data_IF_875268040569
#
_entry.id   IF_875268040569
#
_cell.length_a   1.000
_cell.length_b   1.000
_cell.length_c   1.000
_cell.angle_alpha   90.00
_cell.angle_beta   90.00
_cell.angle_gamma   90.00
#
_symmetry.space_group_name_H-M   'P 1'
#
loop_
_entity.id
_entity.type
_entity.pdbx_description
1 polymer ?
#
# COMPACT_ATOMS: atom_id res chain seq x y z
N UNK A 1 5.44 -36.31 35.49
CA UNK A 1 4.18 -36.11 34.21
C UNK A 1 4.86 -34.46 34.00
N UNK A 2 5.13 -34.80 32.96
CA UNK A 2 6.07 -33.22 32.06
C UNK A 2 4.59 -32.25 31.76
N UNK A 3 5.46 -31.32 32.13
CA UNK A 3 4.02 -30.08 32.13
C UNK A 3 3.69 -30.13 30.79
N UNK A 4 2.19 -29.47 30.46
CA UNK A 4 1.77 -29.22 29.19
C UNK A 4 2.51 -28.20 28.29
N UNK A 5 3.06 -27.86 29.29
CA UNK A 5 4.38 -26.38 28.97
C UNK A 5 5.42 -27.02 27.99
N UNK A 6 5.94 -28.36 28.01
CA UNK A 6 6.90 -28.70 27.50
C UNK A 6 6.37 -29.41 26.41
N UNK A 7 5.11 -29.53 26.29
CA UNK A 7 4.49 -29.86 24.25
C UNK A 7 4.18 -28.85 23.80
N UNK A 8 3.63 -27.35 24.44
CA UNK A 8 3.04 -26.36 23.37
C UNK A 8 4.82 -25.83 23.21
N UNK A 9 5.72 -25.90 23.77
CA UNK A 9 7.41 -25.13 22.99
C UNK A 9 8.08 -26.42 21.99
N UNK A 10 7.08 -27.83 21.88
CA UNK A 10 7.85 -28.27 20.38
C UNK A 10 6.98 -28.51 19.35
N UNK A 11 5.56 -27.28 19.55
CA UNK A 11 4.19 -27.64 18.40
C UNK A 11 4.51 -26.68 17.93
N UNK A 12 5.08 -25.25 18.68
CA UNK A 12 4.28 -23.78 17.69
C UNK A 12 5.22 -23.38 16.83
N UNK A 13 5.39 -23.10 15.80
CA UNK A 13 6.27 -22.29 14.58
C UNK A 13 5.44 -20.84 15.31
N UNK A 14 6.29 -19.74 15.40
CA UNK A 14 6.15 -18.51 15.90
C UNK A 14 5.09 -17.59 15.10
N UNK A 15 4.27 -18.29 14.48
CA UNK A 15 3.32 -17.50 13.30
C UNK A 15 2.36 -17.43 13.80
N UNK A 16 1.16 -18.13 14.40
CA UNK A 16 -0.23 -18.10 14.80
C UNK A 16 -0.13 -17.64 16.04
N UNK A 17 0.07 -15.91 16.31
CA UNK A 17 -0.36 -15.14 17.57
C UNK A 17 -0.58 -14.18 16.88
N UNK A 18 -2.02 -14.33 16.29
CA UNK A 18 -2.10 -12.33 16.12
C UNK A 18 -3.88 -12.72 16.42
N UNK A 19 -4.73 -12.53 18.08
CA UNK A 19 -5.73 -12.43 17.92
C UNK A 19 -5.91 -11.72 19.37
N UNK A 20 -5.37 -12.80 20.39
CA UNK A 20 -5.16 -12.44 21.80
C UNK A 20 -3.56 -12.36 21.86
N UNK A 21 -3.22 -11.40 22.86
CA UNK A 21 -1.51 -11.60 23.04
C UNK A 21 -0.99 -12.52 23.78
N UNK A 22 0.10 -13.23 23.48
CA UNK A 22 0.51 -14.59 24.40
C UNK A 22 0.29 -14.09 25.52
N UNK A 23 0.46 -12.73 25.93
CA UNK A 23 0.49 -12.63 27.84
C UNK A 23 -1.16 -13.01 28.52
N UNK A 24 -2.23 -12.39 27.71
CA UNK A 24 -3.49 -12.45 27.90
C UNK A 24 -3.46 -14.37 27.41
N UNK A 25 -3.32 -14.80 26.39
CA UNK A 25 -3.65 -16.28 26.67
C UNK A 25 -2.75 -17.53 27.32
N UNK A 26 -1.48 -16.50 27.58
CA UNK A 26 -1.07 -17.72 29.14
C UNK A 26 -1.35 -17.15 30.20
N UNK A 27 -2.57 -16.20 30.64
CA UNK A 27 -2.75 -15.79 31.40
C UNK A 27 -4.00 -16.69 32.05
N UNK A 28 -4.55 -17.24 31.07
CA UNK A 28 -6.22 -17.78 30.75
C UNK A 28 -5.82 -19.12 30.98
N UNK A 29 -4.54 -19.34 30.51
CA UNK A 29 -4.39 -21.06 30.91
C UNK A 29 -3.50 -20.92 32.53
N UNK A 30 -2.93 -20.01 32.62
CA UNK A 30 -2.38 -20.05 34.39
C UNK A 30 -4.22 -20.29 35.11
N UNK A 31 -5.31 -20.43 34.88
CA UNK A 31 -6.29 -19.99 34.91
C UNK A 31 -6.59 -21.49 34.87
N UNK A 32 -6.10 -22.12 33.98
CA UNK A 32 -7.00 -23.37 33.13
C UNK A 32 -6.65 -24.77 34.48
N UNK A 33 -5.49 -24.34 34.91
CA UNK A 33 -5.14 -25.45 35.87
C UNK A 33 -6.28 -25.43 37.26
N UNK A 34 -6.62 -24.56 37.63
CA UNK A 34 -8.28 -24.87 38.42
C UNK A 34 -9.18 -25.66 37.84
N UNK A 35 -9.54 -25.50 36.65
CA UNK A 35 -10.87 -26.40 35.39
C UNK A 35 -10.67 -27.69 35.91
N UNK A 36 -11.81 -28.52 36.44
CA UNK A 36 -11.77 -29.59 36.29
C UNK A 36 -11.64 -30.27 34.71
N UNK A 37 -10.99 -31.61 35.03
CA UNK A 37 -10.25 -31.90 33.86
C UNK A 37 -11.40 -32.13 32.64
N UNK A 38 -12.77 -32.68 32.94
CA UNK A 38 -14.08 -32.81 32.06
C UNK A 38 -14.25 -31.65 31.43
N UNK A 39 -14.14 -30.67 31.93
CA UNK A 39 -14.76 -28.81 31.03
C UNK A 39 -13.68 -28.66 30.15
N UNK A 40 -12.13 -28.91 30.99
CA UNK A 40 -10.68 -28.56 30.27
C UNK A 40 -10.95 -29.77 28.47
N UNK A 41 -11.61 -30.79 28.50
CA UNK A 41 -11.43 -31.83 27.34
C UNK A 41 -12.73 -31.18 26.77
N UNK A 42 -14.10 -30.99 27.13
CA UNK A 42 -14.80 -29.92 26.05
C UNK A 42 -14.31 -28.84 25.54
N UNK A 43 -13.78 -28.13 26.44
CA UNK A 43 -13.15 -26.66 25.75
C UNK A 43 -11.81 -27.10 24.80
N UNK A 44 -10.83 -28.02 25.01
CA UNK A 44 -10.33 -28.23 23.58
C UNK A 44 -10.99 -29.00 22.72
N UNK A 45 -11.90 -29.53 22.52
CA UNK A 45 -12.66 -30.44 21.53
C UNK A 45 -13.20 -29.55 20.92
N UNK A 46 -13.32 -28.46 21.71
CA UNK A 46 -14.55 -27.18 21.39
C UNK A 46 -13.51 -25.97 20.13
N UNK A 47 -12.10 -25.45 20.86
CA UNK A 47 -11.42 -25.28 20.30
C UNK A 47 -10.85 -25.76 18.59
N UNK A 48 -10.05 -27.05 19.35
CA UNK A 48 -9.89 -28.05 17.82
C UNK A 48 -10.97 -28.23 16.40
N UNK A 49 -12.56 -27.80 16.95
CA UNK A 49 -13.25 -27.60 15.82
C UNK A 49 -13.43 -26.63 15.69
N UNK A 50 -13.02 -25.27 16.36
CA UNK A 50 -12.72 -24.02 15.76
C UNK A 50 -11.98 -23.93 14.79
N UNK A 51 -10.81 -24.24 15.03
CA UNK A 51 -9.81 -24.13 14.09
C UNK A 51 -9.93 -24.98 13.09
N UNK A 52 -10.31 -26.22 13.40
CA UNK A 52 -10.40 -27.56 11.75
C UNK A 52 -11.20 -26.35 10.86
N UNK A 53 -12.23 -26.12 11.39
CA UNK A 53 -13.30 -25.09 10.97
C UNK A 53 -12.55 -24.11 9.40
N UNK A 54 -11.50 -23.16 10.75
CA UNK A 54 -11.07 -21.85 10.41
C UNK A 54 -10.02 -22.40 9.51
N UNK A 55 -9.17 -23.32 9.37
CA UNK A 55 -8.12 -24.32 8.70
C UNK A 55 -8.97 -24.58 7.24
N UNK A 56 -10.06 -25.43 7.46
CA UNK A 56 -10.87 -25.54 5.88
C UNK A 56 -11.50 -24.18 5.21
N UNK A 57 -11.76 -23.41 5.64
CA UNK A 57 -12.42 -22.13 5.23
C UNK A 57 -10.97 -21.30 5.07
N UNK A 58 -9.38 -20.95 5.43
CA UNK A 58 -8.54 -20.53 4.96
C UNK A 58 -8.27 -21.34 3.50
N UNK A 59 -7.87 -22.45 3.75
CA UNK A 59 -7.30 -23.18 2.62
C UNK A 59 -8.15 -23.61 1.47
N UNK A 60 -9.66 -23.15 1.75
CA UNK A 60 -10.57 -23.49 0.64
C UNK A 60 -10.44 -21.91 -0.36
N UNK A 61 -10.37 -20.34 1.00
CA UNK A 61 -9.82 -19.18 0.24
C UNK A 61 -8.65 -19.11 -0.40
N UNK A 62 -7.99 -19.43 0.00
CA UNK A 62 -6.09 -19.60 -0.89
C UNK A 62 -6.19 -20.51 -1.93
N UNK A 63 -7.25 -21.79 -2.12
CA UNK A 63 -6.90 -22.55 -2.88
C UNK A 63 -7.77 -21.62 -4.12
N UNK A 64 -9.11 -20.96 -3.93
CA UNK A 64 -9.63 -19.82 -4.69
C UNK A 64 -8.72 -18.61 -5.37
N UNK A 65 -7.92 -18.53 -4.71
CA UNK A 65 -7.54 -17.28 -4.67
C UNK A 65 -6.24 -17.45 -5.91
N UNK A 66 -5.62 -18.98 -5.81
CA UNK A 66 -4.42 -19.31 -6.66
C UNK A 66 -4.87 -19.84 -7.82
N UNK A 67 -6.27 -20.55 -8.11
CA UNK A 67 -6.94 -20.98 -9.44
C UNK A 67 -7.23 -19.74 -10.30
N UNK A 68 -7.81 -18.64 -9.40
CA UNK A 68 -8.04 -17.21 -9.86
C UNK A 68 -6.64 -16.99 -10.81
N UNK A 69 -5.54 -16.64 -9.68
CA UNK A 69 -3.98 -16.41 -10.25
C UNK A 69 -3.79 -16.80 -11.57
N UNK A 70 -3.62 -18.17 -11.57
CA UNK A 70 -3.08 -18.95 -12.72
C UNK A 70 -4.48 -18.70 -13.99
N UNK A 71 -5.66 -18.46 -13.34
CA UNK A 71 -6.55 -17.74 -14.91
C UNK A 71 -6.34 -16.19 -15.39
N UNK A 72 -5.27 -15.84 -14.92
CA UNK A 72 -5.16 -14.41 -15.39
C UNK A 72 -4.11 -14.84 -16.87
N UNK A 73 -2.92 -15.59 -16.43
CA UNK A 73 -2.36 -16.06 -17.57
C UNK A 73 -3.28 -16.16 -18.83
N UNK A 74 -4.44 -17.08 -18.82
CA UNK A 74 -5.38 -17.34 -19.46
C UNK A 74 -6.13 -16.45 -20.48
N UNK A 75 -6.31 -15.41 -19.88
CA UNK A 75 -7.66 -14.49 -20.05
C UNK A 75 -7.23 -13.76 -21.85
N UNK A 76 -8.08 -13.83 -22.46
CA UNK A 76 -8.07 -13.86 -23.45
C UNK A 76 -8.46 -12.19 -24.15
N UNK A 77 -8.93 -11.56 -23.37
CA UNK A 77 -9.92 -10.60 -23.39
C UNK A 77 -9.94 -9.31 -22.00
N UNK A 78 -10.17 -8.02 -21.91
CA UNK A 78 -10.14 -7.30 -21.30
C UNK A 78 -11.44 -7.54 -20.38
N UNK A 79 -12.62 -8.18 -20.97
CA UNK A 79 -13.44 -8.73 -19.79
C UNK A 79 -13.51 -9.85 -19.33
N UNK A 80 -12.43 -10.59 -19.23
CA UNK A 80 -11.78 -11.65 -19.01
C UNK A 80 -11.24 -10.75 -17.27
N UNK A 81 -10.38 -10.35 -17.99
CA UNK A 81 -9.60 -10.01 -16.99
C UNK A 81 -10.31 -9.19 -15.86
N UNK A 82 -11.10 -8.25 -16.37
CA UNK A 82 -12.02 -7.53 -15.06
C UNK A 82 -12.82 -8.15 -14.59
N UNK A 83 -13.08 -9.44 -15.03
CA UNK A 83 -13.94 -10.40 -14.33
C UNK A 83 -13.16 -11.27 -13.16
N UNK A 84 -11.83 -11.72 -13.41
CA UNK A 84 -10.60 -12.45 -12.88
C UNK A 84 -10.16 -11.19 -11.54
N UNK A 85 -10.51 -10.39 -11.93
CA UNK A 85 -9.54 -9.14 -11.30
C UNK A 85 -11.12 -8.80 -9.86
N UNK A 86 -11.95 -8.92 -10.28
CA UNK A 86 -13.03 -8.62 -9.01
C UNK A 86 -13.08 -9.86 -8.28
N UNK A 87 -13.41 -10.80 -8.86
CA UNK A 87 -13.01 -12.35 -8.14
C UNK A 87 -11.84 -12.14 -7.17
N UNK A 88 -10.55 -11.63 -7.62
CA UNK A 88 -9.77 -11.87 -7.00
C UNK A 88 -9.78 -10.83 -5.36
N UNK A 89 -10.27 -9.66 -5.93
CA UNK A 89 -10.48 -8.56 -4.86
C UNK A 89 -11.26 -9.45 -3.77
N UNK A 90 -12.23 -10.10 -4.29
CA UNK A 90 -13.36 -10.62 -3.24
C UNK A 90 -12.69 -11.54 -2.66
N UNK A 91 -11.82 -12.48 -2.74
CA UNK A 91 -11.40 -13.30 -1.99
C UNK A 91 -10.39 -12.43 -1.24
N UNK A 92 -9.56 -11.86 -1.26
CA UNK A 92 -8.53 -11.05 -0.90
C UNK A 92 -9.63 -9.97 0.31
N UNK A 93 -10.36 -9.68 0.09
CA UNK A 93 -11.10 -8.84 0.97
C UNK A 93 -11.65 -9.70 2.23
N UNK A 94 -12.12 -11.20 2.01
CA UNK A 94 -12.93 -12.13 2.92
C UNK A 94 -11.30 -12.76 3.79
N UNK A 95 -10.12 -13.14 3.15
CA UNK A 95 -8.74 -13.08 3.74
C UNK A 95 -8.87 -12.23 4.48
N UNK A 96 -8.66 -10.97 4.34
CA UNK A 96 -8.52 -9.62 5.40
C UNK A 96 -9.53 -9.98 6.21
N UNK A 97 -10.88 -9.97 6.09
CA UNK A 97 -11.79 -10.19 7.07
C UNK A 97 -11.99 -11.08 7.86
N UNK A 98 -10.74 -12.18 7.60
CA UNK A 98 -10.43 -13.55 8.27
C UNK A 98 -8.99 -13.88 9.82
N UNK A 99 -7.87 -12.58 8.71
CA UNK A 99 -6.59 -12.49 9.16
C UNK A 99 -6.29 -11.47 9.74
N UNK A 100 -7.00 -10.10 9.68
CA UNK A 100 -6.63 -9.03 9.52
C UNK A 100 -5.15 -8.43 8.98
N UNK A 101 -4.44 -9.35 8.19
CA UNK A 101 -3.41 -9.07 7.87
C UNK A 101 -3.13 -8.24 6.80
N UNK A 102 -2.69 -6.85 6.94
CA UNK A 102 -2.09 -6.14 6.21
C UNK A 102 -1.48 -6.77 4.97
N UNK A 103 0.02 -6.90 5.56
CA UNK A 103 1.03 -7.63 4.78
C UNK A 103 0.64 -8.60 3.89
N UNK A 104 -0.40 -9.76 3.86
CA UNK A 104 -1.05 -10.74 3.26
C UNK A 104 -1.33 -9.72 2.22
N UNK A 105 -2.82 -9.08 2.72
CA UNK A 105 -3.19 -8.17 1.48
C UNK A 105 -2.29 -7.53 0.68
N UNK A 106 -1.45 -6.88 0.77
CA UNK A 106 -0.25 -6.39 0.01
C UNK A 106 0.31 -7.27 -0.60
N UNK A 107 0.95 -8.21 -0.29
CA UNK A 107 1.24 -9.39 -1.42
C UNK A 107 0.62 -9.81 -2.35
N UNK A 108 -0.64 -10.32 -2.04
CA UNK A 108 -1.91 -10.99 -2.74
C UNK A 108 -2.08 -10.08 -3.91
N UNK A 109 -2.24 -8.43 -3.37
CA UNK A 109 -3.04 -7.23 -4.32
C UNK A 109 -1.83 -6.79 -5.49
N UNK A 110 -0.55 -6.94 -4.91
CA UNK A 110 0.74 -7.09 -5.83
C UNK A 110 0.66 -8.18 -6.53
N UNK A 111 0.43 -8.98 -6.37
CA UNK A 111 0.61 -10.26 -6.99
C UNK A 111 -0.13 -10.73 -8.43
N UNK A 112 -1.72 -10.36 -7.69
CA UNK A 112 -2.47 -10.60 -8.93
C UNK A 112 -2.45 -8.95 -9.79
N UNK A 113 -2.04 -7.72 -9.49
CA UNK A 113 -2.27 -7.00 -9.64
C UNK A 113 -1.23 -6.44 -11.20
N UNK A 114 0.31 -6.95 -11.08
CA UNK A 114 1.01 -7.63 -11.52
C UNK A 114 0.77 -8.30 -12.46
N UNK A 115 0.21 -9.18 -12.46
CA UNK A 115 -0.03 -10.37 -13.67
C UNK A 115 -0.98 -9.53 -14.59
N UNK A 116 -2.02 -8.83 -14.01
CA UNK A 116 -3.37 -8.76 -14.84
C UNK A 116 -2.23 -7.34 -15.78
N UNK A 117 -1.91 -7.35 -14.74
CA UNK A 117 -0.70 -5.37 -16.06
C UNK A 117 -0.15 -5.87 -17.43
N UNK A 118 0.93 -7.11 -16.85
CA UNK A 118 1.70 -8.48 -17.26
C UNK A 118 0.49 -8.49 -19.03
N UNK A 119 -0.44 -9.09 -18.34
CA UNK A 119 -1.37 -9.34 -19.55
C UNK A 119 -2.02 -8.60 -20.36
N UNK A 120 -2.68 -7.47 -19.56
CA UNK A 120 -3.22 -6.31 -20.09
C UNK A 120 -2.15 -5.65 -21.21
N UNK A 121 -0.68 -5.71 -20.90
CA UNK A 121 0.13 -5.17 -21.99
C UNK A 121 0.16 -6.31 -22.94
N UNK A 122 0.33 -7.43 -22.97
CA UNK A 122 0.49 -8.18 -23.94
C UNK A 122 -0.79 -8.50 -24.93
N UNK A 123 -2.06 -8.11 -24.69
CA UNK A 123 -2.58 -7.95 -25.13
C UNK A 123 -3.34 -7.16 -25.92
N UNK A 124 -2.67 -5.63 -25.36
CA UNK A 124 -2.62 -4.37 -26.08
C UNK A 124 -1.63 -4.07 -27.34
N UNK A 125 -0.53 -4.59 -26.96
CA UNK A 125 0.45 -4.84 -27.37
C UNK A 125 0.35 -5.29 -28.82
N UNK A 126 -0.39 -7.05 -29.04
CA UNK A 126 -1.21 -7.97 -29.90
C UNK A 126 -2.06 -6.86 -30.86
N UNK A 127 -3.39 -6.38 -29.96
CA UNK A 127 -4.00 -5.06 -31.07
C UNK A 127 -3.42 -4.49 -31.51
N UNK A 128 -2.37 -3.27 -31.17
CA UNK A 128 -1.66 -2.45 -31.19
C UNK A 128 -0.75 -3.03 -32.44
N UNK A 129 -0.31 -4.14 -32.67
CA UNK A 129 0.54 -4.32 -33.67
C UNK A 129 -0.06 -5.07 -35.05
N UNK A 130 -1.21 -5.27 -34.69
CA UNK A 130 -2.74 -5.65 -35.94
C UNK A 130 -3.32 -4.65 -36.52
N UNK A 131 -3.42 -3.67 -35.49
CA UNK A 131 -3.87 -1.87 -36.55
C UNK A 131 -2.41 -1.26 -36.94
N UNK A 132 -1.56 -1.12 -36.12
CA UNK A 132 -0.39 0.16 -36.72
C UNK A 132 0.86 -0.76 -36.98
N UNK A 133 0.72 -2.08 -37.08
CA UNK A 133 1.94 -2.53 -37.50
C UNK A 133 3.24 -2.74 -36.74
N UNK A 134 4.34 -2.83 -36.23
CA UNK A 134 5.41 -3.06 -35.20
C UNK A 134 5.98 -1.47 -35.04
N UNK A 135 6.12 -1.02 -33.27
CA UNK A 135 7.16 -0.10 -33.27
C UNK A 135 8.40 -0.52 -33.71
N UNK A 136 9.57 0.62 -33.79
CA UNK A 136 11.12 0.49 -34.50
C UNK A 136 11.74 0.63 -32.92
N UNK A 137 10.78 0.65 -32.14
CA UNK A 137 11.33 1.09 -30.86
C UNK A 137 11.21 0.17 -29.91
N UNK A 138 11.77 0.12 -28.33
CA UNK A 138 10.72 -0.52 -27.19
C UNK A 138 10.80 0.37 -26.66
N UNK A 139 9.41 -0.14 -25.53
CA UNK A 139 9.04 0.52 -24.17
C UNK A 139 8.70 0.12 -22.92
N UNK A 140 8.89 1.19 -21.73
CA UNK A 140 9.12 0.34 -20.46
C UNK A 140 7.66 1.14 -19.88
N UNK A 141 7.00 0.15 -19.59
CA UNK A 141 5.73 0.99 -18.64
C UNK A 141 5.68 0.23 -17.16
N UNK A 142 5.93 2.18 -16.08
CA UNK A 142 6.71 2.09 -14.54
C UNK A 142 4.90 2.33 -14.46
N UNK A 143 5.08 1.71 -12.75
CA UNK A 143 4.07 1.63 -11.71
C UNK A 143 4.84 2.50 -10.64
N UNK A 144 4.05 3.29 -10.18
CA UNK A 144 4.40 4.42 -9.32
C UNK A 144 3.55 4.41 -8.06
N UNK A 145 3.93 5.54 -7.41
CA UNK A 145 2.81 5.89 -5.89
C UNK A 145 2.43 4.15 -5.05
N UNK A 146 1.61 3.92 -4.81
CA UNK A 146 1.07 2.63 -3.66
C UNK A 146 1.38 1.39 -4.76
N UNK A 147 1.13 1.40 -5.73
CA UNK A 147 1.25 0.37 -6.70
C UNK A 147 3.04 -0.03 -6.80
N UNK A 148 3.91 1.13 -6.87
CA UNK A 148 5.27 1.06 -6.88
C UNK A 148 6.04 0.63 -5.50
N UNK A 149 5.43 1.37 -4.75
CA UNK A 149 5.57 0.53 -2.95
C UNK A 149 4.84 -1.36 -2.66
N UNK A 150 4.47 -1.87 -3.43
CA UNK A 150 3.68 -2.77 -3.17
C UNK A 150 3.06 -2.58 -2.53
N UNK A 151 2.34 -2.02 -2.17
CA UNK A 151 1.20 -1.39 -0.78
C UNK A 151 0.37 -1.49 -1.78
N UNK A 152 -0.18 -2.18 -2.38
CA UNK A 152 -1.94 -1.96 -3.61
C UNK A 152 -2.68 -2.89 -2.35
N UNK A 153 -4.04 -1.71 -2.22
CA UNK A 153 -5.34 -2.44 -1.65
C UNK A 153 -6.46 -2.53 -2.75
N UNK A 154 -7.59 -3.33 -2.15
CA UNK A 154 -8.79 -3.64 -3.19
C UNK A 154 -8.93 -2.40 -4.01
N UNK A 155 -8.64 -1.36 -3.66
CA UNK A 155 -9.14 -0.37 -4.84
C UNK A 155 -8.01 0.94 -4.91
N UNK A 156 -7.50 0.89 -5.73
CA UNK A 156 -6.10 1.77 -5.93
C UNK A 156 -6.29 2.06 -7.62
N UNK A 157 -5.62 3.55 -7.66
CA UNK A 157 -5.61 4.37 -9.24
C UNK A 157 -4.72 3.71 -9.85
N UNK A 158 -5.07 4.03 -11.08
CA UNK A 158 -3.28 3.98 -12.18
C UNK A 158 -2.35 4.95 -11.82
N UNK A 159 -1.56 4.92 -10.95
CA UNK A 159 -0.21 5.60 -11.33
C UNK A 159 0.68 4.79 -12.39
N UNK A 160 1.09 5.69 -13.06
CA UNK A 160 1.53 4.89 -14.50
C UNK A 160 2.10 6.11 -15.26
N UNK A 161 3.33 5.43 -15.44
CA UNK A 161 4.18 6.44 -16.86
C UNK A 161 4.95 5.12 -17.75
N UNK A 162 5.04 6.14 -19.13
CA UNK A 162 5.95 5.46 -20.42
C UNK A 162 7.23 5.60 -20.86
N UNK A 163 7.88 4.95 -20.99
CA UNK A 163 9.31 5.51 -21.49
C UNK A 163 9.28 4.07 -22.82
N UNK A 164 10.05 5.56 -23.74
CA UNK A 164 10.17 4.59 -24.63
C UNK A 164 11.58 5.11 -25.70
N UNK A 165 11.65 4.11 -27.08
CA UNK A 165 12.86 4.49 -27.30
C UNK A 165 12.60 4.58 -29.20
N UNK A 166 12.79 5.65 -29.44
CA UNK A 166 12.80 5.98 -30.77
C UNK A 166 11.36 7.37 -31.10
N UNK A 167 11.48 8.52 -31.08
CA UNK A 167 10.99 9.66 -31.17
C UNK A 167 9.85 9.13 -32.06
N UNK A 168 10.11 8.76 -33.33
CA UNK A 168 9.59 8.69 -34.90
C UNK A 168 8.54 7.45 -34.49
N UNK A 169 8.02 6.37 -32.74
CA UNK A 169 7.27 5.74 -32.96
C UNK A 169 6.35 6.29 -31.73
N UNK A 170 6.44 8.04 -31.56
CA UNK A 170 5.25 8.49 -30.52
C UNK A 170 4.08 8.50 -30.93
N UNK A 171 3.35 8.29 -32.39
CA UNK A 171 2.16 8.33 -32.46
C UNK A 171 1.60 7.29 -31.96
N UNK A 172 2.60 6.51 -32.23
CA UNK A 172 1.99 4.63 -31.62
C UNK A 172 1.99 4.69 -30.11
N UNK A 173 2.90 4.96 -29.54
CA UNK A 173 3.10 4.60 -28.23
C UNK A 173 1.67 5.62 -27.30
N UNK A 174 1.74 7.24 -28.09
CA UNK A 174 0.66 7.66 -27.40
C UNK A 174 -0.37 6.67 -27.98
N UNK A 175 -1.12 5.94 -28.88
CA UNK A 175 -2.60 5.68 -29.41
C UNK A 175 -2.32 4.46 -28.16
N UNK A 176 -0.80 3.40 -27.84
CA UNK A 176 -1.08 2.94 -27.14
C UNK A 176 -1.23 2.63 -25.66
N UNK A 177 -0.82 3.88 -25.11
CA UNK A 177 -0.66 4.32 -23.42
C UNK A 177 -2.31 4.73 -23.80
N UNK A 178 -2.66 5.97 -24.75
CA UNK A 178 -4.26 5.65 -24.49
C UNK A 178 -5.24 4.86 -24.31
N UNK A 179 -4.70 3.78 -24.75
CA UNK A 179 -5.52 2.35 -25.37
C UNK A 179 -5.25 1.42 -23.77
N UNK A 180 -4.23 1.32 -23.51
CA UNK A 180 -3.27 1.00 -22.21
C UNK A 180 -4.75 1.34 -20.48
N UNK A 181 -4.52 2.99 -20.52
CA UNK A 181 -4.91 3.40 -19.30
C UNK A 181 -6.76 3.44 -19.57
N UNK A 182 -7.55 3.03 -20.57
CA UNK A 182 -8.55 2.38 -21.22
C UNK A 182 -8.99 1.12 -20.48
N UNK A 183 -8.32 0.30 -20.97
CA UNK A 183 -8.02 -1.34 -20.66
C UNK A 183 -7.99 -1.02 -19.33
N UNK A 184 -7.18 -0.58 -18.70
CA UNK A 184 -6.86 -1.00 -17.20
C UNK A 184 -8.07 -0.05 -16.41
N UNK A 185 -8.74 0.96 -16.76
CA UNK A 185 -9.76 1.10 -16.12
C UNK A 185 -11.17 0.51 -16.44
N UNK A 186 -11.22 -0.39 -17.53
CA UNK A 186 -12.16 -1.81 -17.57
C UNK A 186 -11.61 -2.60 -17.19
N UNK A 187 -10.82 -3.33 -16.52
CA UNK A 187 -10.46 -4.17 -15.71
C UNK A 187 -10.88 -3.75 -14.35
N UNK A 188 -10.66 -2.57 -13.71
CA UNK A 188 -11.10 -1.81 -12.68
C UNK A 188 -10.12 -1.20 -11.68
N UNK A 189 -8.96 -0.85 -12.19
CA UNK A 189 -8.00 0.36 -11.91
C UNK A 189 -8.51 1.50 -12.02
N UNK A 190 -8.85 2.38 -11.17
CA UNK A 190 -9.73 3.81 -11.57
C UNK A 190 -8.56 4.63 -12.24
N UNK A 191 -9.09 5.25 -12.65
CA UNK A 191 -8.11 6.44 -13.46
C UNK A 191 -7.77 7.94 -12.45
N UNK A 192 -6.61 7.67 -12.58
CA UNK A 192 -5.93 8.96 -11.62
C UNK A 192 -6.32 10.10 -11.37
N UNK A 193 -6.91 10.57 -10.09
CA UNK A 193 -7.32 12.22 -10.13
C UNK A 193 -6.58 13.28 -10.90
N UNK A 194 -5.28 12.96 -10.17
CA UNK A 194 -3.78 13.45 -10.21
C UNK A 194 -3.51 13.21 -11.53
N UNK A 195 -4.16 12.90 -13.07
CA UNK A 195 -3.85 12.82 -13.79
C UNK A 195 -2.43 12.05 -14.25
N UNK A 196 -2.15 11.22 -13.19
CA UNK A 196 -0.57 10.47 -13.25
C UNK A 196 -0.73 9.80 -14.18
N UNK A 197 -0.87 9.49 -15.18
CA UNK A 197 -0.96 8.39 -16.37
C UNK A 197 -0.57 8.89 -17.55
N UNK A 198 -0.03 7.54 -18.64
CA UNK A 198 1.04 8.09 -19.80
C UNK A 198 0.12 9.23 -21.20
N UNK A 199 -1.26 9.09 -20.65
CA UNK A 199 -1.96 9.74 -21.31
C UNK A 199 -1.74 11.73 -21.32
N UNK A 200 -1.03 11.76 -20.16
CA UNK A 200 -0.45 13.20 -19.71
C UNK A 200 1.15 13.15 -20.14
N UNK A 201 1.35 14.21 -21.08
CA UNK A 201 2.79 14.32 -21.60
C UNK A 201 3.66 14.33 -20.83
N UNK A 202 3.39 14.56 -19.09
CA UNK A 202 3.69 14.63 -18.07
C UNK A 202 4.59 12.93 -17.79
N UNK A 203 4.32 12.24 -17.46
CA UNK A 203 4.35 10.83 -17.28
C UNK A 203 4.25 10.09 -18.54
N UNK A 204 4.93 11.01 -19.95
CA UNK A 204 5.08 10.14 -21.44
C UNK A 204 6.59 10.53 -22.32
N UNK A 205 7.36 9.98 -22.74
CA UNK A 205 8.10 10.46 -23.28
C UNK A 205 9.04 9.39 -23.52
N UNK A 206 10.41 9.51 -24.46
CA UNK A 206 11.62 9.19 -24.44
C UNK A 206 12.30 8.95 -23.14
N UNK A 207 13.41 8.26 -23.04
CA UNK A 207 14.35 8.45 -22.10
C UNK A 207 15.16 9.72 -22.12
N UNK A 208 15.49 10.35 -23.64
CA UNK A 208 16.10 11.80 -22.97
C UNK A 208 15.00 12.68 -22.91
N UNK A 209 13.93 12.83 -23.26
CA UNK A 209 13.03 13.56 -22.84
C UNK A 209 12.66 13.55 -21.52
N UNK A 210 13.02 12.38 -20.86
CA UNK A 210 12.68 12.16 -19.34
C UNK A 210 13.92 12.79 -18.41
N UNK A 211 15.26 12.79 -18.65
CA UNK A 211 16.39 13.57 -18.73
C UNK A 211 15.79 14.97 -18.78
N UNK A 212 15.14 15.41 -19.45
CA UNK A 212 15.05 16.63 -19.60
C UNK A 212 14.03 16.77 -18.39
N UNK A 213 12.93 16.47 -18.23
CA UNK A 213 11.69 16.41 -17.00
C UNK A 213 12.47 15.81 -15.89
N UNK A 214 13.31 15.07 -15.93
CA UNK A 214 13.63 14.88 -14.52
C UNK A 214 14.44 16.15 -13.77
N UNK A 215 15.43 16.83 -14.83
CA UNK A 215 16.00 17.95 -14.20
C UNK A 215 14.91 18.97 -13.95
N UNK A 216 14.02 19.53 -14.86
CA UNK A 216 13.16 20.30 -14.54
C UNK A 216 12.34 20.30 -13.11
N UNK A 217 11.64 19.19 -13.14
CA UNK A 217 10.98 18.49 -11.90
C UNK A 217 11.40 19.20 -10.50
N UNK A 218 12.92 19.07 -10.62
CA UNK A 218 13.52 19.08 -9.32
C UNK A 218 14.30 20.56 -9.43
N UNK A 219 14.35 21.16 -10.38
CA UNK A 219 14.89 22.79 -9.95
C UNK A 219 13.24 23.72 -9.68
N UNK A 220 12.21 23.30 -10.22
CA UNK A 220 10.84 24.05 -9.56
C UNK A 220 10.36 23.88 -8.83
N UNK A 221 9.56 24.54 -8.00
CA UNK A 221 9.04 24.23 -6.74
C UNK A 221 7.46 23.79 -6.75
N UNK A 222 7.24 23.49 -7.58
CA UNK A 222 5.70 23.46 -7.98
C UNK A 222 5.58 21.61 -8.65
N UNK A 223 6.62 20.99 -8.58
CA UNK A 223 6.71 19.52 -9.17
C UNK A 223 7.07 18.31 -7.80
N UNK A 224 6.74 19.10 -6.59
CA UNK A 224 6.39 18.41 -5.56
C UNK A 224 6.19 16.57 -5.43
N UNK A 225 5.12 17.27 -5.78
CA UNK A 225 4.12 15.57 -6.09
C UNK A 225 4.63 14.72 -6.69
N UNK A 226 5.01 15.25 -7.59
CA UNK A 226 5.71 14.21 -8.84
C UNK A 226 6.85 13.88 -8.74
N UNK A 227 7.94 14.48 -7.92
CA UNK A 227 9.09 13.65 -7.35
C UNK A 227 8.78 13.11 -6.08
N UNK A 228 7.38 13.68 -5.01
CA UNK A 228 7.17 12.00 -4.84
C UNK A 228 6.85 11.02 -5.23
N UNK A 229 5.52 10.68 -6.37
CA UNK A 229 5.62 9.63 -6.93
C UNK A 229 6.11 8.78 -7.91
N UNK A 230 7.19 9.73 -8.25
CA UNK A 230 8.15 8.96 -9.01
C UNK A 230 9.57 8.56 -7.60
N UNK A 231 9.68 8.70 -6.89
CA UNK A 231 10.45 8.10 -5.89
C UNK A 231 10.17 6.69 -5.84
N UNK A 232 8.40 6.80 -6.03
CA UNK A 232 8.17 4.81 -5.88
C UNK A 232 8.11 4.21 -6.68
N UNK A 233 9.14 4.90 -7.95
CA UNK A 233 8.75 4.19 -9.46
C UNK A 233 9.23 2.64 -10.00
N UNK A 234 8.74 2.23 -10.09
CA UNK A 234 8.80 0.18 -10.26
C UNK A 234 8.95 -0.39 -12.15
N UNK A 235 9.55 -1.31 -12.39
CA UNK A 235 9.31 -1.69 -13.82
C UNK A 235 7.70 -2.81 -13.34
N UNK A 236 7.09 -2.09 -14.48
CA UNK A 236 5.61 -3.45 -14.40
C UNK A 236 5.29 -3.17 -15.97
N UNK A 237 6.77 -3.54 -17.13
CA UNK A 237 5.98 -4.65 -18.60
C UNK A 237 7.02 -3.68 -19.39
N UNK A 238 7.38 -4.57 -20.55
CA UNK A 238 7.84 -3.97 -21.41
C UNK A 238 9.37 -4.84 -21.65
N UNK A 239 10.48 -3.04 -21.10
CA UNK A 239 11.62 -3.69 -21.79
C UNK A 239 12.18 -3.65 -20.49
N UNK A 240 12.83 -4.26 -19.58
CA UNK A 240 13.48 -4.36 -18.35
C UNK A 240 14.70 -3.07 -18.46
N UNK A 241 15.21 -3.43 -19.95
CA UNK A 241 16.38 -2.65 -19.46
C UNK A 241 16.58 -0.85 -19.99
N UNK A 242 15.24 -0.82 -20.64
CA UNK A 242 15.05 0.67 -20.86
C UNK A 242 14.82 1.25 -19.28
N UNK A 243 13.48 0.82 -18.85
CA UNK A 243 13.32 0.34 -17.47
C UNK A 243 14.63 0.93 -16.51
N UNK A 244 15.52 -0.07 -16.25
CA UNK A 244 16.51 -0.19 -15.38
C UNK A 244 17.20 1.41 -15.54
N UNK A 245 18.04 2.01 -16.92
CA UNK A 245 18.22 3.11 -17.26
C UNK A 245 17.36 4.13 -16.87
N UNK A 246 16.25 4.44 -17.28
CA UNK A 246 15.18 5.45 -16.44
C UNK A 246 15.15 5.63 -14.91
N UNK A 247 15.31 4.24 -14.67
CA UNK A 247 15.37 4.26 -12.57
C UNK A 247 16.59 4.17 -12.37
N UNK A 248 17.43 4.36 -12.56
CA UNK A 248 19.52 4.72 -12.23
C UNK A 248 19.27 6.51 -12.55
N UNK A 249 18.84 7.11 -13.63
CA UNK A 249 18.64 8.14 -14.00
C UNK A 249 18.05 9.22 -13.01
N UNK A 250 17.04 8.59 -12.94
CA UNK A 250 15.72 9.00 -11.66
C UNK A 250 16.23 9.18 -9.85
N UNK A 251 17.36 8.38 -10.18
CA UNK A 251 17.45 8.18 -8.79
C UNK A 251 18.98 9.26 -8.91
N UNK A 252 19.82 9.22 -9.78
CA UNK A 252 20.91 10.17 -9.88
C UNK A 252 20.23 11.32 -9.87
N UNK A 253 19.68 12.22 -10.63
CA UNK A 253 18.53 13.28 -10.93
C UNK A 253 18.05 13.49 -8.98
N UNK A 254 17.33 12.52 -8.38
CA UNK A 254 17.12 12.98 -6.92
C UNK A 254 17.95 12.84 -6.06
N UNK A 255 19.37 12.12 -6.01
CA UNK A 255 20.55 12.43 -5.16
C UNK A 255 21.23 13.83 -5.41
N UNK A 256 20.83 14.69 -6.59
CA UNK A 256 21.84 15.83 -6.73
C UNK A 256 21.04 17.28 -6.27
N UNK A 257 19.89 16.66 -5.48
CA UNK A 257 18.94 18.14 -5.14
C UNK A 257 18.45 17.99 -3.86
N UNK A 258 18.82 17.72 -2.51
CA UNK A 258 18.52 17.45 -1.51
C UNK A 258 17.67 18.75 -0.89
N UNK A 259 17.76 20.41 -1.78
CA UNK A 259 17.10 21.04 -2.05
C UNK A 259 15.08 20.94 -1.64
N UNK A 260 14.70 19.78 -2.76
CA UNK A 260 13.64 19.57 -2.91
C UNK A 260 12.91 18.49 -1.59
N UNK A 261 14.03 17.95 -0.63
CA UNK A 261 13.59 16.91 0.63
C UNK A 261 13.42 18.19 1.81
N UNK A 262 13.92 19.36 1.73
CA UNK A 262 13.42 20.52 2.65
C UNK A 262 12.03 20.65 2.59
N UNK A 263 11.39 20.75 1.07
CA UNK A 263 10.01 21.19 0.50
C UNK A 263 9.07 19.79 1.01
N UNK A 264 9.73 18.80 0.73
CA UNK A 264 8.46 17.77 0.78
C UNK A 264 8.52 17.65 2.62
N UNK A 265 9.37 17.92 3.14
CA UNK A 265 9.32 18.16 5.12
C UNK A 265 8.33 19.14 4.86
N UNK A 266 8.76 20.52 4.47
CA UNK A 266 7.65 21.22 4.63
C UNK A 266 5.85 21.08 4.33
N UNK A 267 5.60 20.34 3.25
CA UNK A 267 4.08 20.60 2.62
C UNK A 267 3.74 19.02 3.62
N UNK A 268 4.88 18.15 3.91
CA UNK A 268 4.20 17.27 4.98
C UNK A 268 3.75 17.26 6.58
N UNK A 269 4.68 18.46 6.95
CA UNK A 269 4.06 19.39 8.32
C UNK A 269 2.82 19.85 8.25
N UNK A 270 3.21 20.47 7.42
CA UNK A 270 1.47 21.07 6.88
C UNK A 270 0.18 20.29 7.23
N UNK A 271 0.31 18.87 6.97
CA UNK A 271 -0.96 17.84 6.78
C UNK A 271 -1.10 17.70 8.24
N UNK A 272 -3.10 18.20 8.49
CA UNK A 272 -3.58 17.94 9.80
C UNK A 272 -3.87 16.62 11.09
N UNK A 273 -2.89 16.55 11.81
CA UNK A 273 -3.48 15.59 12.57
C UNK A 273 -4.28 15.42 13.49
N UNK A 274 -5.00 14.12 13.11
CA UNK A 274 -6.52 13.74 14.19
C UNK A 274 -6.23 14.09 15.49
N UNK A 275 -5.55 14.49 15.97
CA UNK A 275 -5.23 14.70 17.59
C UNK A 275 -5.61 16.05 18.03
N UNK A 276 -6.30 16.04 19.09
CA UNK A 276 -6.32 17.23 19.84
C UNK A 276 -5.41 17.38 20.70
N UNK A 277 -5.29 18.81 21.64
CA UNK A 277 -3.98 18.99 22.88
C UNK A 277 -3.95 17.90 23.89
N UNK A 278 -5.49 17.65 24.08
CA UNK A 278 -5.22 16.44 25.31
C UNK A 278 -5.97 14.93 24.79
N UNK A 279 -5.00 14.86 23.34
CA UNK A 279 -4.85 13.75 23.04
C UNK A 279 -6.68 12.42 22.70
N UNK A 280 -7.34 13.53 22.50
CA UNK A 280 -9.10 13.19 21.90
C UNK A 280 -9.22 13.33 20.59
N UNK A 281 -10.04 12.34 19.91
CA UNK A 281 -10.11 12.59 18.14
C UNK A 281 -10.66 14.15 17.62
N UNK A 282 -9.75 14.81 16.87
CA UNK A 282 -10.26 15.48 16.65
C UNK A 282 -10.58 15.18 14.89
N UNK A 283 -12.25 15.34 14.81
CA UNK A 283 -13.08 15.67 14.25
C UNK A 283 -13.80 16.41 13.17
N UNK A 284 -14.28 16.10 12.09
CA UNK A 284 -15.33 17.16 11.79
C UNK A 284 -16.06 17.59 12.81
N UNK A 285 -16.44 18.84 12.85
CA UNK A 285 -17.18 19.31 13.29
C UNK A 285 -18.96 19.85 12.61
N UNK A 286 -18.59 19.51 11.74
CA UNK A 286 -20.21 19.99 10.84
C UNK A 286 -19.88 19.15 9.72
N UNK A 287 -21.04 18.94 8.85
CA UNK A 287 -21.62 18.62 7.56
C UNK A 287 -21.57 17.16 7.27
N UNK A 288 -21.56 16.10 6.17
CA UNK A 288 -22.04 15.14 6.25
C UNK A 288 -20.77 14.12 6.93
N UNK A 289 -19.52 14.55 7.02
CA UNK A 289 -18.76 13.97 7.95
C UNK A 289 -18.55 14.08 9.54
N UNK A 290 -19.82 14.67 9.74
CA UNK A 290 -19.89 15.15 11.01
C UNK A 290 -19.52 14.29 12.62
N UNK A 291 -18.71 14.63 13.34
CA UNK A 291 -17.83 13.21 14.33
C UNK A 291 -17.14 12.11 13.64
N UNK A 292 -16.40 12.09 12.76
CA UNK A 292 -15.79 11.27 11.60
C UNK A 292 -14.22 11.98 11.96
N UNK A 293 -13.23 11.34 11.31
CA UNK A 293 -12.26 11.81 10.98
C UNK A 293 -12.00 10.87 9.53
N UNK A 294 -11.02 11.38 8.77
CA UNK A 294 -10.53 10.54 7.78
C UNK A 294 -9.12 10.36 7.89
N UNK A 295 -8.96 9.31 8.09
CA UNK A 295 -7.73 8.08 8.50
C UNK A 295 -6.38 8.39 7.44
N UNK A 296 -7.20 8.43 5.96
CA UNK A 296 -6.01 8.53 4.82
C UNK A 296 -5.09 9.98 5.31
N UNK A 297 -5.88 11.11 5.49
CA UNK A 297 -5.10 12.30 5.51
C UNK A 297 -4.84 12.78 7.19
N UNK A 298 -5.07 11.98 7.64
CA UNK A 298 -4.60 12.66 8.99
C UNK A 298 -4.16 11.89 10.10
N UNK A 299 -3.38 10.66 9.25
CA UNK A 299 -2.53 9.26 9.67
C UNK A 299 -1.90 9.14 9.16
N UNK A 300 -2.26 7.79 7.72
CA UNK A 300 -1.92 7.17 6.89
C UNK A 300 -0.34 7.69 5.82
N UNK A 301 -1.19 8.93 4.89
CA UNK A 301 -0.13 9.27 4.23
C UNK A 301 1.00 10.56 5.09
N UNK A 302 0.53 11.23 5.85
CA UNK A 302 1.95 11.76 6.44
C UNK A 302 2.54 10.88 7.31
N UNK A 303 2.51 9.71 7.97
CA UNK A 303 3.43 8.53 8.10
C UNK A 303 4.33 8.31 6.84
N UNK A 304 3.48 7.34 5.63
CA UNK A 304 4.19 7.38 4.56
C UNK A 304 5.52 8.51 3.57
N UNK A 305 4.76 10.08 3.79
CA UNK A 305 5.29 11.08 3.14
C UNK A 305 6.82 11.21 4.25
N UNK A 306 6.81 10.64 5.41
CA UNK A 306 7.50 11.14 6.31
C UNK A 306 8.29 10.06 6.20
N UNK A 307 8.23 8.96 5.93
CA UNK A 307 8.69 7.50 6.01
C UNK A 307 9.67 7.85 4.46
N UNK A 308 8.89 8.16 3.84
CA UNK A 308 9.72 8.69 2.30
C UNK A 308 10.91 9.76 2.32
N UNK A 309 10.44 10.73 3.26
CA UNK A 309 11.23 11.64 3.34
C UNK A 309 13.03 11.70 4.10
N UNK A 310 12.72 10.84 5.25
CA UNK A 310 13.54 10.33 5.84
C UNK A 310 14.37 9.07 4.89
N UNK A 311 13.87 8.26 4.32
CA UNK A 311 14.49 7.71 3.39
C UNK A 311 15.84 8.29 2.45
N UNK A 312 14.87 9.12 1.78
CA UNK A 312 15.65 9.94 0.55
C UNK A 312 16.74 10.62 1.13
N UNK A 313 16.76 11.04 2.39
CA UNK A 313 18.41 11.37 2.92
C UNK A 313 19.07 11.00 3.87
N UNK A 314 18.59 9.17 3.95
CA UNK A 314 20.01 8.58 4.28
C UNK A 314 20.37 7.30 2.93
N UNK A 315 19.82 7.47 1.76
CA UNK A 315 20.20 7.26 0.53
C UNK A 315 19.06 5.55 0.41
N UNK A 316 18.13 5.91 1.00
CA UNK A 316 17.19 4.77 0.82
C UNK A 316 16.56 4.72 -0.38
N UNK A 317 16.66 3.90 -1.35
CA UNK A 317 15.57 3.38 -2.36
C UNK A 317 15.07 2.72 -2.60
N UNK A 318 14.70 1.96 -1.64
CA UNK A 318 13.64 0.77 -1.35
C UNK A 318 12.34 1.86 -1.53
N UNK A 319 11.13 1.00 -2.29
CA UNK A 319 10.38 2.03 -2.11
C UNK A 319 8.87 1.93 -0.79
N UNK A 320 9.00 0.33 -0.60
CA UNK A 320 8.04 0.00 -0.03
C UNK A 320 8.19 0.40 2.28
N UNK A 321 7.16 0.84 2.10
CA UNK A 321 7.00 1.90 3.96
C UNK A 321 7.61 0.93 4.68
N UNK A 322 7.32 0.25 4.76
CA UNK A 322 7.93 -1.35 5.87
C UNK A 322 9.34 -1.58 6.19
N UNK A 323 9.47 -1.30 4.58
CA UNK A 323 11.22 -1.87 4.60
C UNK A 323 11.55 -0.85 4.82
N UNK A 324 11.34 0.97 4.34
CA UNK A 324 11.82 2.04 4.74
C UNK A 324 12.16 1.92 5.98
N UNK A 325 11.51 1.57 6.90
CA UNK A 325 11.15 1.67 8.09
C UNK A 325 12.30 0.71 9.02
N UNK A 326 12.45 -0.54 8.70
CA UNK A 326 13.47 -1.33 8.63
C UNK A 326 14.54 -1.01 8.16
N UNK A 327 14.59 -0.12 7.11
CA UNK A 327 16.13 0.03 6.67
C UNK A 327 16.63 0.57 7.53
N UNK A 328 15.78 2.08 7.91
CA UNK A 328 16.11 3.51 9.03
C UNK A 328 15.94 3.05 10.15
N UNK A 329 15.70 2.14 10.52
CA UNK A 329 15.63 0.97 11.86
C UNK A 329 17.12 0.70 11.97
N UNK A 330 17.63 -0.44 10.96
CA UNK A 330 18.96 -0.64 10.93
C UNK A 330 20.21 0.29 10.92
N UNK A 331 20.02 1.38 9.98
CA UNK A 331 20.91 2.89 10.31
C UNK A 331 20.68 3.15 11.34
N UNK A 332 20.13 3.23 12.55
CA UNK A 332 19.99 3.72 13.41
C UNK A 332 19.80 5.63 14.04
N UNK A 333 18.75 5.33 12.98
CA UNK A 333 17.86 6.57 12.41
C UNK A 333 16.91 6.62 13.20
N UNK A 334 16.15 5.51 13.09
CA UNK A 334 15.21 5.21 14.45
C UNK A 334 15.55 4.11 15.33
N UNK A 335 14.84 4.75 16.42
CA UNK A 335 14.96 3.58 17.68
C UNK A 335 14.35 2.44 17.36
N UNK A 336 14.26 1.17 17.49
CA UNK A 336 13.81 -0.16 17.55
C UNK A 336 12.25 0.16 18.18
N UNK A 337 11.85 0.77 19.01
CA UNK A 337 10.56 1.04 19.57
C UNK A 337 9.92 1.88 18.93
N UNK A 338 10.58 3.18 18.58
CA UNK A 338 9.33 3.83 17.32
C UNK A 338 9.47 3.20 15.90
N UNK A 339 10.57 2.56 15.67
CA UNK A 339 9.89 1.83 14.33
C UNK A 339 9.13 0.98 14.26
N UNK A 340 8.96 0.01 15.68
CA UNK A 340 8.12 -0.82 15.50
C UNK A 340 6.75 0.08 16.31
N UNK A 341 6.39 1.00 16.52
CA UNK A 341 5.55 1.90 16.52
C UNK A 341 5.05 2.17 15.45
N UNK A 342 5.96 2.98 14.59
CA UNK A 342 5.91 3.18 13.25
C UNK A 342 4.70 1.88 12.20
N UNK A 343 5.60 0.71 12.41
CA UNK A 343 5.22 -0.60 11.58
C UNK A 343 3.88 -0.87 12.08
N UNK A 344 3.34 -0.76 13.20
CA UNK A 344 1.93 -0.92 14.10
C UNK A 344 1.29 -0.01 13.84
N UNK A 345 1.23 1.26 13.55
CA UNK A 345 0.69 2.39 12.91
C UNK A 345 0.40 2.37 11.61
N UNK A 346 0.92 1.66 10.83
CA UNK A 346 0.76 1.34 9.10
C UNK A 346 -0.29 0.62 8.98
N UNK A 347 -0.16 0.03 9.72
CA UNK A 347 -0.76 -1.53 9.51
C UNK A 347 -2.49 -1.04 10.81
N UNK A 348 -2.68 -0.22 11.73
CA UNK A 348 -4.05 0.33 12.05
C UNK A 348 -4.41 1.06 10.93
N UNK A 349 -3.43 1.83 10.37
CA UNK A 349 -4.03 2.89 9.67
C UNK A 349 -4.75 2.22 8.36
N UNK A 350 -3.92 1.66 7.83
CA UNK A 350 -4.06 1.16 6.43
C UNK A 350 -5.45 -0.33 6.98
N UNK A 351 -5.52 -0.64 7.97
CA UNK A 351 -6.75 -1.33 8.30
C UNK A 351 -8.02 -0.69 8.21
N UNK A 352 -7.95 0.31 8.83
CA UNK A 352 -8.78 1.36 8.57
C UNK A 352 -10.08 1.67 7.04
N UNK A 353 -8.62 1.96 6.29
CA UNK A 353 -8.56 2.37 4.68
C UNK A 353 -9.05 1.27 4.21
N UNK A 354 -8.54 -0.45 4.46
CA UNK A 354 -9.16 -1.34 4.14
C UNK A 354 -10.55 -1.70 4.12
N UNK A 355 -10.99 -1.53 5.59
CA UNK A 355 -12.45 -1.46 5.64
C UNK A 355 -13.20 -0.53 4.69
N UNK A 356 -12.95 0.65 5.13
CA UNK A 356 -13.92 1.36 4.21
C UNK A 356 -13.85 1.23 2.41
N UNK A 357 -12.86 0.13 1.91
CA UNK A 357 -12.92 -0.54 0.78
C UNK A 357 -13.89 -1.40 0.72
N UNK A 358 -13.63 -2.15 1.26
CA UNK A 358 -14.85 -2.84 1.61
C UNK A 358 -15.93 -2.61 1.94
N UNK A 359 -16.19 -1.54 2.30
CA UNK A 359 -17.80 -1.21 2.78
C UNK A 359 -18.33 -0.57 1.39
N UNK A 360 -17.43 0.16 0.97
CA UNK A 360 -17.61 0.87 -0.74
C UNK A 360 -17.96 -0.88 -1.51
N UNK A 361 -16.84 -1.46 -1.96
CA UNK A 361 -16.81 -2.88 -3.01
C UNK A 361 -18.36 -3.75 -2.90
N UNK A 362 -18.72 -3.42 -1.18
CA UNK A 362 -20.16 -4.40 -0.87
C UNK A 362 -21.81 -3.25 -1.33
N UNK A 363 -21.13 -2.18 -1.95
CA UNK A 363 -22.18 -1.42 -1.51
C UNK A 363 -22.95 -0.60 -0.98
N UNK A 364 -22.33 -0.41 0.43
CA UNK A 364 -22.59 -0.10 1.54
C UNK A 364 -22.55 1.44 1.88
N UNK A 365 -21.66 1.70 1.21
CA UNK A 365 -21.25 3.10 0.61
C UNK A 365 -21.24 3.22 -0.54
N UNK A 366 -22.09 4.64 -1.06
CA UNK A 366 -21.83 5.40 -2.54
C UNK A 366 -20.46 5.52 -3.24
N UNK A 367 -19.93 6.02 -1.96
CA UNK A 367 -18.50 7.10 -2.53
C UNK A 367 -17.49 6.50 -1.49
N UNK A 368 -15.97 6.47 -1.65
CA UNK A 368 -14.82 5.87 -1.05
C UNK A 368 -14.63 7.35 -0.30
N UNK A 369 -14.56 7.48 1.11
CA UNK A 369 -14.01 8.69 1.32
C UNK A 369 -12.77 8.74 2.96
N UNK A 370 -12.74 7.12 3.40
CA UNK A 370 -11.96 6.82 4.24
C UNK A 370 -12.39 7.59 5.69
N UNK A 371 -13.63 7.91 5.71
CA UNK A 371 -14.36 9.26 6.78
C UNK A 371 -14.52 7.81 7.66
N UNK A 372 -13.90 7.50 9.24
CA UNK A 372 -14.17 6.60 10.14
C UNK A 372 -15.13 7.87 11.20
N UNK A 373 -16.08 7.06 12.00
CA UNK A 373 -16.59 7.61 13.30
C UNK A 373 -15.96 6.61 14.93
N UNK A 374 -14.80 7.52 15.06
CA UNK A 374 -13.93 6.93 16.02
C UNK A 374 -14.75 6.37 17.27
N UNK A 375 -15.60 7.11 17.60
CA UNK A 375 -16.77 6.70 18.56
C UNK A 375 -17.69 5.83 18.58
N UNK A 376 -17.80 4.57 17.40
CA UNK A 376 -18.70 3.93 17.07
C UNK A 376 -17.99 2.95 17.50
N UNK A 377 -16.46 2.87 17.25
CA UNK A 377 -15.34 2.01 17.85
C UNK A 377 -15.87 1.19 19.32
N UNK A 378 -15.65 0.03 19.23
CA UNK A 378 -14.64 -0.24 21.09
C UNK A 378 -13.86 0.31 21.33
N UNK A 379 -13.67 0.33 22.93
CA UNK A 379 -12.51 0.89 24.06
C UNK A 379 -11.37 0.54 23.16
N UNK A 380 -10.58 -0.78 23.02
CA UNK A 380 -9.44 -1.27 22.39
C UNK A 380 -9.36 -0.54 21.58
N UNK A 381 -10.37 -0.94 20.33
CA UNK A 381 -10.06 -0.28 19.06
C UNK A 381 -9.65 1.17 18.96
N UNK A 382 -10.59 1.79 19.89
CA UNK A 382 -10.02 3.82 20.00
C UNK A 382 -8.64 3.61 20.72
N UNK A 383 -8.63 3.13 21.67
CA UNK A 383 -7.13 3.26 22.05
C UNK A 383 -6.38 2.83 20.86
N UNK A 384 -6.10 1.48 20.49
CA UNK A 384 -5.49 1.35 18.99
C UNK A 384 -5.30 2.87 18.24
N UNK A 385 -6.27 3.20 17.66
CA UNK A 385 -6.42 4.48 16.70
C UNK A 385 -5.91 5.36 17.54
N UNK A 386 -5.97 5.52 18.59
CA UNK A 386 -5.33 6.83 19.50
C UNK A 386 -3.75 6.81 19.77
N UNK A 387 -3.35 5.32 19.99
CA UNK A 387 -2.12 5.14 19.39
C UNK A 387 -1.20 5.51 18.04
N UNK A 388 -1.78 4.85 17.04
CA UNK A 388 -1.11 4.93 15.82
C UNK A 388 -0.91 6.43 15.46
N UNK A 389 -1.93 7.03 15.51
CA UNK A 389 -2.10 8.58 15.79
C UNK A 389 -1.36 9.40 16.01
N UNK A 390 -1.29 9.21 17.48
CA UNK A 390 -0.07 9.78 18.12
C UNK A 390 0.97 9.24 17.89
N UNK A 391 1.56 8.16 17.67
CA UNK A 391 2.65 8.21 17.22
C UNK A 391 3.16 8.59 15.50
N UNK A 392 2.27 8.67 14.81
CA UNK A 392 2.55 9.66 13.56
C UNK A 392 2.48 11.02 13.90
N UNK A 393 2.17 11.83 15.19
CA UNK A 393 1.93 12.76 15.65
C UNK A 393 3.72 13.23 16.25
N UNK A 394 4.19 12.48 17.14
CA UNK A 394 5.38 12.15 17.50
C UNK A 394 6.34 12.19 16.03
N UNK A 395 6.52 11.52 15.20
CA UNK A 395 7.05 11.18 13.74
C UNK A 395 6.93 12.65 13.25
N UNK A 396 6.03 13.38 12.92
CA UNK A 396 5.95 15.15 12.68
C UNK A 396 6.36 15.66 13.47
N UNK A 397 6.67 15.85 15.20
CA UNK A 397 7.20 16.42 15.71
C UNK A 397 9.20 16.24 15.73
N UNK A 398 9.22 15.04 15.42
CA UNK A 398 10.74 14.30 14.72
C UNK A 398 10.93 15.49 13.82
N UNK A 399 10.61 15.15 12.60
CA UNK A 399 10.59 16.05 11.78
C UNK A 399 10.51 17.42 11.93
N UNK A 400 9.73 18.15 12.31
CA UNK A 400 10.13 19.56 12.65
C UNK A 400 11.32 19.64 13.33
N UNK A 401 11.88 19.18 14.18
CA UNK A 401 12.95 19.28 14.96
C UNK A 401 14.10 19.33 13.74
N UNK A 402 14.06 17.76 13.23
CA UNK A 402 15.17 17.75 12.18
C UNK A 402 15.41 18.87 10.62
N UNK A 403 14.22 19.63 10.55
CA UNK A 403 14.43 20.65 9.79
C UNK A 403 14.40 22.04 9.89
N UNK A 404 14.74 22.22 11.18
CA UNK A 404 14.44 23.55 11.61
C UNK A 404 13.11 24.73 11.50
N UNK A 405 12.07 23.95 11.62
CA UNK A 405 10.85 24.30 10.56
C UNK A 405 9.76 24.38 11.80
N UNK A 406 9.99 25.90 12.41
CA UNK A 406 8.69 26.01 13.78
C UNK A 406 7.30 25.46 13.85
N UNK A 407 6.85 24.93 14.49
CA UNK A 407 4.71 24.57 14.50
C UNK A 407 4.48 26.16 14.38
N UNK A 408 4.88 26.75 15.10
CA UNK A 408 3.87 28.39 15.00
C UNK A 408 4.37 28.93 13.75
N UNK A 409 5.37 28.77 12.20
CA UNK A 409 5.20 29.29 11.23
C UNK A 409 3.94 28.40 10.42
N UNK A 410 3.49 27.26 10.55
CA UNK A 410 2.81 26.53 10.05
C UNK A 410 1.49 26.39 10.34
#
# INVERSE_FOLDING_TARGET
MRSLKFYFDEIMDESIIHTMSTKSFLRYVEEFDEIPTRFRIEYLLSLSKMYEKEYRELKALNKNYNRLLQSVSRAASVGDLARIHADLNEVTADIFLRSGSIAEVHQRCTSYRDKLTFRIIALTSQQMRAEHGNPRGAFAWIRMGSTGRDEQTLYTDQDNLLVYKNKRDEPYYRAFAARMVTNLATIGFARCRGNIMPTNDKWFGTLDEWKVKLHDYIVGSDNLIDLIVLSDAKYSGGNAALAKQFLEETHTVMKMYQASFKAIAKATLLMPIALTIFKGFKTEKKGEYKDMLNVKYKGWLPLIMLTLLFSLENDIWETNTIKRIKALEKLKVFEPDFAEGLMASYNILTGYKLMAQIDFLKGKTTSLTYYINPFKLEKREQNRLKQALSTVEKFQRLASSSYNINEDAL
#
